data_IF_623485246546
#
_entry.id   IF_623485246546
#
_cell.length_a   1.000
_cell.length_b   1.000
_cell.length_c   1.000
_cell.angle_alpha   90.00
_cell.angle_beta   90.00
_cell.angle_gamma   90.00
#
_symmetry.space_group_name_H-M   'P 1'
#
loop_
_entity.id
_entity.type
_entity.pdbx_description
1 polymer ?
#
# COMPACT_ATOMS: atom_id res chain seq x y z
N UNK A 1 32.42 -5.11 5.77
CA UNK A 1 31.66 -4.38 5.72
C UNK A 1 30.17 -4.94 5.54
N UNK A 2 29.84 -5.12 6.76
CA UNK A 2 28.38 -5.80 7.17
C UNK A 2 27.25 -4.79 7.25
N UNK A 3 27.42 -3.70 7.95
CA UNK A 3 26.42 -2.45 8.41
C UNK A 3 26.03 -1.45 7.94
N UNK A 4 27.53 -0.75 7.53
CA UNK A 4 27.09 0.63 6.54
C UNK A 4 27.01 0.39 5.46
N UNK A 5 26.16 0.26 4.81
CA UNK A 5 26.01 -0.34 3.54
C UNK A 5 24.47 0.25 3.03
N UNK A 6 24.21 1.26 1.70
CA UNK A 6 23.31 1.39 1.22
C UNK A 6 22.29 0.62 0.67
N UNK A 7 22.24 -0.74 0.85
CA UNK A 7 21.49 -2.02 0.95
C UNK A 7 20.51 -2.22 1.58
N UNK A 8 20.70 -1.54 2.97
CA UNK A 8 19.90 -1.45 4.21
C UNK A 8 18.56 -0.37 3.10
N UNK A 9 19.13 0.69 3.19
CA UNK A 9 17.82 1.53 2.45
C UNK A 9 17.55 1.37 1.66
N UNK A 10 18.00 1.15 0.15
CA UNK A 10 16.93 0.67 -1.05
C UNK A 10 16.80 -0.86 -0.94
N UNK A 11 16.66 -1.85 0.15
CA UNK A 11 16.00 -2.85 0.40
C UNK A 11 14.58 -2.46 0.76
N UNK A 12 14.63 -1.58 1.57
CA UNK A 12 13.76 -1.25 2.52
C UNK A 12 12.60 -0.28 1.62
N UNK A 13 13.22 0.60 0.70
CA UNK A 13 12.58 1.51 -0.31
C UNK A 13 12.26 0.62 -1.62
N UNK A 14 12.72 -0.83 -1.56
CA UNK A 14 12.36 -1.80 -3.18
C UNK A 14 10.96 -2.33 -1.98
N UNK A 15 11.33 -2.90 -1.18
CA UNK A 15 10.37 -3.99 -0.60
C UNK A 15 8.59 -3.31 -0.11
N UNK A 16 8.98 -1.51 0.68
CA UNK A 16 7.84 -1.27 0.98
C UNK A 16 7.29 -0.52 -0.13
N UNK A 17 7.46 -0.29 -1.03
CA UNK A 17 7.39 0.95 -2.00
C UNK A 17 6.84 -0.09 -3.17
N UNK A 18 7.72 -0.85 -3.73
CA UNK A 18 7.32 -1.23 -4.81
C UNK A 18 7.23 -2.60 -4.84
N UNK A 19 7.15 -3.60 -4.02
CA UNK A 19 6.83 -5.00 -3.96
C UNK A 19 5.38 -4.82 -3.28
N UNK A 20 5.02 -4.24 -1.79
CA UNK A 20 3.87 -4.42 -1.24
C UNK A 20 3.44 -2.94 -1.75
N UNK A 21 3.92 -2.18 -2.55
CA UNK A 21 3.10 -1.01 -3.00
C UNK A 21 2.89 0.05 -2.64
N UNK A 22 3.30 0.13 -1.38
CA UNK A 22 2.81 1.59 -0.50
C UNK A 22 3.83 2.84 -0.84
N UNK A 23 3.37 3.62 -1.62
CA UNK A 23 4.30 4.76 -2.34
C UNK A 23 3.60 6.12 -1.46
N UNK A 24 4.69 7.45 -0.88
CA UNK A 24 4.03 8.10 -0.92
C UNK A 24 4.00 8.97 -2.47
N UNK A 25 2.96 9.72 -2.30
CA UNK A 25 2.09 10.33 -3.77
C UNK A 25 2.51 11.95 -3.27
N UNK A 26 2.67 13.47 -4.25
CA UNK A 26 2.20 14.41 -4.49
C UNK A 26 0.83 14.72 -3.65
N UNK A 27 0.26 14.15 -4.06
CA UNK A 27 -1.37 14.17 -3.75
C UNK A 27 -1.67 13.62 -2.85
N UNK A 28 -1.51 12.15 -2.23
CA UNK A 28 -2.14 10.93 -1.72
C UNK A 28 -0.93 9.73 -1.41
N UNK A 29 -1.50 8.54 -1.13
CA UNK A 29 -0.81 7.88 -0.33
C UNK A 29 -1.29 6.65 -1.52
N UNK A 30 -0.31 5.94 -3.01
CA UNK A 30 -0.95 5.29 -3.97
C UNK A 30 -0.70 3.96 -3.20
N UNK A 31 -1.13 2.94 -3.72
CA UNK A 31 -0.89 1.75 -3.24
C UNK A 31 -1.08 0.74 -4.78
N UNK A 32 -0.18 0.49 -5.28
CA UNK A 32 0.08 -0.43 -6.40
C UNK A 32 1.15 -1.71 -6.46
N UNK A 33 0.41 -2.86 -5.67
CA UNK A 33 1.25 -3.82 -5.03
C UNK A 33 1.49 -4.25 -6.44
N UNK A 34 2.90 -5.13 -6.45
CA UNK A 34 3.66 -6.12 -6.99
C UNK A 34 4.12 -7.32 -5.72
N UNK A 35 3.03 -8.28 -6.27
CA UNK A 35 3.70 -9.37 -4.97
C UNK A 35 3.81 -10.62 -5.85
N UNK A 36 4.34 -11.86 -5.20
CA UNK A 36 3.90 -13.36 -5.53
C UNK A 36 2.66 -13.54 -5.59
N UNK A 37 2.20 -14.35 -6.92
CA UNK A 37 0.61 -14.96 -6.87
C UNK A 37 0.12 -15.63 -5.47
N UNK A 38 0.93 -16.93 -4.89
CA UNK A 38 0.50 -17.24 -3.39
C UNK A 38 0.28 -16.38 -2.76
N UNK A 39 0.29 -14.95 -2.49
CA UNK A 39 -0.03 -14.16 -1.53
C UNK A 39 -1.90 -13.98 -1.70
N UNK A 40 -2.49 -14.82 -0.80
CA UNK A 40 -3.63 -13.98 -0.95
C UNK A 40 -4.20 -12.71 -0.44
N UNK A 41 -3.82 -12.73 0.79
CA UNK A 41 -4.07 -11.38 1.11
C UNK A 41 -2.74 -10.67 2.57
N UNK A 42 -2.51 -9.43 2.43
CA UNK A 42 -1.81 -8.90 3.39
C UNK A 42 -2.18 -7.79 4.02
N UNK A 43 -1.84 -7.03 5.05
CA UNK A 43 -1.98 -5.91 5.77
C UNK A 43 -1.06 -4.91 6.16
N UNK A 44 -0.84 -3.83 6.06
CA UNK A 44 -0.11 -2.63 6.15
C UNK A 44 -0.42 -2.17 7.21
N UNK A 45 0.23 -1.02 8.24
CA UNK A 45 -0.16 0.09 8.96
C UNK A 45 0.82 1.03 8.35
N UNK A 46 0.52 2.21 7.75
CA UNK A 46 1.22 3.11 7.83
C UNK A 46 1.04 4.60 7.92
N UNK A 47 1.84 5.40 8.41
CA UNK A 47 1.50 6.37 9.30
C UNK A 47 2.08 7.47 8.01
N UNK A 48 0.89 8.65 7.21
CA UNK A 48 1.56 9.30 6.39
C UNK A 48 0.61 10.43 6.85
N UNK A 49 1.47 11.59 6.37
CA UNK A 49 1.03 12.40 6.55
C UNK A 49 -0.30 13.44 7.78
N UNK A 50 -0.34 12.94 9.25
CA UNK A 50 -0.94 12.75 10.11
C UNK A 50 -1.86 11.99 10.24
N UNK A 51 -2.19 11.30 9.02
CA UNK A 51 -2.97 10.18 9.20
C UNK A 51 -2.74 8.70 9.34
N UNK A 52 -3.33 7.84 9.89
CA UNK A 52 -3.17 6.59 10.13
C UNK A 52 -3.69 5.81 9.09
N UNK A 53 -3.26 4.64 8.40
CA UNK A 53 -4.01 4.02 7.72
C UNK A 53 -3.65 2.56 8.04
N UNK A 54 -4.57 1.75 8.19
CA UNK A 54 -4.51 -0.10 7.72
C UNK A 54 -5.48 -0.48 6.34
N UNK A 55 -3.90 -0.70 5.64
CA UNK A 55 -4.76 -1.07 4.09
C UNK A 55 -4.47 -3.05 4.10
N UNK A 56 -5.55 -2.78 3.63
CA UNK A 56 -5.53 -4.61 2.88
C UNK A 56 -5.69 -4.76 2.18
N UNK A 57 -4.58 -5.62 1.46
CA UNK A 57 -4.63 -6.08 0.16
C UNK A 57 -5.19 -7.09 -0.43
N UNK A 58 -6.39 -7.57 -1.00
CA UNK A 58 -6.98 -9.06 -1.25
C UNK A 58 -6.38 -9.55 -2.36
N UNK A 59 -6.33 -10.44 -2.93
CA UNK A 59 -5.95 -11.12 -4.39
C UNK A 59 -6.39 -12.45 -4.34
N UNK A 60 -7.29 -12.35 -4.68
CA UNK A 60 -8.81 -13.45 -4.51
C UNK A 60 -8.19 -14.11 -6.30
N UNK A 61 -7.82 -14.25 -7.25
CA UNK A 61 -7.67 -14.25 -8.36
C UNK A 61 -5.95 -14.26 -8.47
N UNK A 62 -4.99 -14.40 -7.43
CA UNK A 62 -3.89 -15.03 -7.62
C UNK A 62 -2.52 -14.15 -8.71
N UNK A 63 -3.39 -12.77 -9.11
CA UNK A 63 -2.11 -11.73 -9.86
C UNK A 63 -1.29 -11.24 -9.31
N UNK A 64 0.19 -11.06 -10.16
CA UNK A 64 0.84 -10.37 -9.58
C UNK A 64 0.89 -8.79 -9.51
N UNK A 65 0.02 -8.30 -10.39
CA UNK A 65 -0.06 -7.08 -10.00
C UNK A 65 -1.58 -6.67 -10.63
N UNK A 66 -2.25 -5.54 -10.46
CA UNK A 66 -3.20 -4.93 -10.97
C UNK A 66 -4.35 -4.61 -9.98
N UNK A 67 -5.04 -3.49 -10.12
CA UNK A 67 -5.71 -3.06 -8.88
C UNK A 67 -7.22 -3.11 -9.39
N UNK A 68 -7.86 -3.25 -8.94
CA UNK A 68 -9.23 -3.55 -9.81
C UNK A 68 -10.42 -2.74 -8.95
N UNK A 69 -9.94 -2.73 -7.41
CA UNK A 69 -10.98 -2.26 -6.93
C UNK A 69 -10.13 -1.36 -5.66
N UNK A 70 -10.54 -0.15 -5.02
CA UNK A 70 -10.16 0.13 -3.79
C UNK A 70 -11.08 0.70 -3.28
N UNK A 71 -11.86 0.52 -1.99
CA UNK A 71 -12.57 1.01 -0.86
C UNK A 71 -11.62 2.23 0.28
N UNK A 72 -12.19 3.26 0.57
CA UNK A 72 -11.42 3.88 2.01
C UNK A 72 -13.21 3.99 2.49
N UNK A 73 -12.48 3.63 3.93
CA UNK A 73 -13.55 3.68 5.01
C UNK A 73 -15.06 2.92 4.91
N UNK A 74 -14.66 2.00 4.12
CA UNK A 74 -15.96 1.46 3.38
C UNK A 74 -16.55 1.53 2.13
N UNK A 75 -16.50 2.80 1.88
CA UNK A 75 -17.25 3.76 0.41
C UNK A 75 -15.66 3.00 -0.57
N UNK A 76 -17.03 2.99 -1.57
CA UNK A 76 -15.77 2.62 -3.47
C UNK A 76 -14.85 3.53 -3.26
N UNK A 77 -13.60 3.30 -3.73
CA UNK A 77 -12.93 4.47 -4.08
C UNK A 77 -12.07 4.52 -6.17
N UNK A 78 -12.79 5.09 -6.44
CA UNK A 78 -12.04 4.98 -7.91
C UNK A 78 -10.84 4.67 -8.24
N UNK A 79 -9.66 4.88 -7.54
CA UNK A 79 -8.25 5.73 -7.68
C UNK A 79 -7.36 4.66 -6.76
N UNK A 80 -6.38 4.59 -7.39
CA UNK A 80 -5.35 3.79 -6.35
C UNK A 80 -4.27 5.17 -5.44
N UNK A 81 -4.61 5.76 -5.56
CA UNK A 81 -4.29 6.92 -5.12
C UNK A 81 -4.79 7.57 -3.57
N UNK A 82 -4.83 7.13 -2.47
CA UNK A 82 -5.46 7.60 -1.27
C UNK A 82 -5.70 8.66 -0.78
N UNK A 83 -6.91 9.28 -0.51
CA UNK A 83 -6.88 11.10 -0.17
C UNK A 83 -6.09 11.25 0.93
N UNK A 84 -5.66 12.70 0.96
CA UNK A 84 -5.41 12.94 2.22
C UNK A 84 -6.41 13.59 3.51
N UNK A 85 -6.66 13.35 4.17
CA UNK A 85 -7.42 13.58 5.37
C UNK A 85 -7.14 14.41 6.07
N UNK A 86 -6.41 14.55 6.72
CA UNK A 86 -5.31 15.67 7.92
C UNK A 86 -6.62 15.39 8.94
N UNK A 87 -7.06 14.60 9.16
CA UNK A 87 -7.78 15.06 10.90
C UNK A 87 -7.16 13.86 11.80
N UNK A 88 -5.98 13.21 11.57
CA UNK A 88 -5.33 12.34 12.82
C UNK A 88 -6.02 11.08 13.05
N UNK A 89 -7.10 10.69 12.39
CA UNK A 89 -8.16 9.40 12.63
C UNK A 89 -6.95 8.27 11.98
N UNK A 90 -7.61 7.13 12.55
CA UNK A 90 -7.39 5.78 11.88
C UNK A 90 -7.93 6.01 10.47
N UNK A 91 -7.69 5.63 9.23
CA UNK A 91 -8.23 5.10 8.19
C UNK A 91 -8.47 3.65 7.55
N UNK A 92 -9.32 3.23 7.01
CA UNK A 92 -9.03 2.32 6.20
C UNK A 92 -9.20 1.75 5.04
N UNK A 93 -8.26 1.06 4.16
CA UNK A 93 -8.49 0.85 2.74
C UNK A 93 -8.30 -0.68 2.34
N UNK A 94 -9.13 -0.84 1.64
CA UNK A 94 -9.13 -2.25 1.39
C UNK A 94 -8.64 -2.44 -0.56
N UNK A 95 -7.91 -3.12 -0.70
CA UNK A 95 -7.78 -3.16 -1.79
C UNK A 95 -7.63 -4.21 -2.66
N UNK A 96 -8.25 -4.66 -3.66
CA UNK A 96 -8.47 -5.87 -4.50
C UNK A 96 -7.80 -5.85 -5.38
N UNK A 97 -7.09 -7.10 -5.70
CA UNK A 97 -6.15 -7.39 -7.10
C UNK A 97 -6.77 -7.95 -8.20
N UNK A 98 -6.53 -8.05 -9.23
CA UNK A 98 -7.80 -8.81 -10.24
C UNK A 98 -7.00 -8.48 -11.71
#
# INVERSE_FOLDING_TARGET
NSWLTGTAAWNFYAISQYILGIQPDYDGLRVDPCIPREWKEFIITRKFRGDSWKITVSNPHGVCRGVTAVTVDGKPHGSTLLPLFGDGRPHTALVTLG
#
